data_IF_930586166022
#
_entry.id   IF_930586166022
#
_cell.length_a   1.000
_cell.length_b   1.000
_cell.length_c   1.000
_cell.angle_alpha   90.00
_cell.angle_beta   90.00
_cell.angle_gamma   90.00
#
_symmetry.space_group_name_H-M   'P 1'
#
loop_
_entity.id
_entity.type
_entity.pdbx_description
1 polymer ?
#
# COMPACT_ATOMS: atom_id res chain seq x y z
N UNK A 1 -13.66 49.99 -37.38
CA UNK A 1 -13.62 48.60 -37.64
C UNK A 1 -12.70 48.19 -37.17
N UNK A 2 -11.35 47.94 -35.72
CA UNK A 2 -10.40 47.88 -35.38
C UNK A 2 -10.38 47.60 -33.68
N UNK A 3 -10.82 46.68 -33.31
CA UNK A 3 -11.06 46.01 -31.86
C UNK A 3 -10.67 44.44 -32.25
N UNK A 4 -10.99 43.79 -33.26
CA UNK A 4 -10.93 42.01 -32.95
C UNK A 4 -9.66 41.78 -33.57
N UNK A 5 -8.40 42.21 -33.78
CA UNK A 5 -7.22 42.19 -33.65
C UNK A 5 -6.22 41.40 -32.69
N UNK A 6 -6.70 42.53 -31.70
CA UNK A 6 -5.77 42.68 -30.62
C UNK A 6 -6.78 41.68 -29.18
N UNK A 7 -7.26 40.98 -29.31
CA UNK A 7 -8.15 39.26 -28.77
C UNK A 7 -7.64 38.22 -28.91
N UNK A 8 -7.53 37.99 -30.23
CA UNK A 8 -6.58 37.36 -30.95
C UNK A 8 -5.60 36.78 -30.60
N UNK A 9 -4.43 37.86 -30.31
CA UNK A 9 -3.25 38.00 -30.71
C UNK A 9 -2.55 36.83 -29.40
N UNK A 10 -3.16 37.38 -28.35
CA UNK A 10 -2.92 36.50 -27.47
C UNK A 10 -2.69 35.13 -26.93
N UNK A 11 -4.13 34.38 -27.57
CA UNK A 11 -4.53 32.95 -28.03
C UNK A 11 -3.38 32.58 -28.57
N UNK A 12 -3.23 33.24 -29.92
CA UNK A 12 -2.15 32.47 -31.06
C UNK A 12 -1.01 32.40 -30.68
N UNK A 13 -0.55 33.61 -29.70
CA UNK A 13 0.97 33.46 -29.17
C UNK A 13 0.99 32.26 -27.92
N UNK A 14 0.10 31.61 -27.33
CA UNK A 14 0.25 30.86 -26.55
C UNK A 14 0.35 29.42 -27.50
N UNK A 15 -0.58 29.08 -28.41
CA UNK A 15 -0.78 28.26 -29.26
C UNK A 15 0.82 28.00 -29.74
N UNK A 16 1.32 28.63 -30.10
CA UNK A 16 2.52 28.84 -31.25
C UNK A 16 3.33 28.43 -30.07
N UNK A 17 3.91 28.80 -28.06
CA UNK A 17 4.59 28.23 -27.59
C UNK A 17 4.28 27.60 -27.32
N UNK A 18 3.35 27.00 -26.56
CA UNK A 18 2.55 24.99 -26.57
C UNK A 18 3.28 24.37 -27.57
N UNK A 19 2.83 25.00 -28.94
CA UNK A 19 3.56 23.93 -30.04
C UNK A 19 4.97 23.78 -30.40
N UNK A 20 5.43 24.98 -29.63
CA UNK A 20 7.67 24.81 -29.58
C UNK A 20 7.85 23.99 -28.77
N UNK A 21 7.25 24.11 -27.49
CA UNK A 21 7.71 23.59 -26.18
C UNK A 21 7.21 21.96 -26.36
N UNK A 22 6.30 21.46 -27.19
CA UNK A 22 5.69 20.12 -27.16
C UNK A 22 6.75 19.61 -28.48
N UNK A 23 7.17 20.78 -29.71
CA UNK A 23 8.31 19.90 -30.44
C UNK A 23 9.59 19.32 -29.79
N UNK A 24 9.92 20.87 -28.56
CA UNK A 24 11.26 20.10 -27.93
C UNK A 24 11.36 19.35 -27.45
N UNK A 25 9.63 19.35 -26.01
CA UNK A 25 9.67 17.97 -25.39
C UNK A 25 9.64 16.64 -26.28
N UNK A 26 9.16 16.81 -28.08
CA UNK A 26 9.10 15.06 -28.54
C UNK A 26 10.44 15.02 -29.09
N UNK A 27 11.47 15.80 -29.13
CA UNK A 27 12.61 15.95 -29.78
C UNK A 27 13.36 14.66 -29.01
N UNK A 28 13.79 13.47 -29.04
CA UNK A 28 13.95 12.33 -28.77
C UNK A 28 15.30 12.35 -28.67
N UNK A 29 16.15 13.61 -29.64
CA UNK A 29 17.63 13.31 -30.07
C UNK A 29 18.21 14.06 -28.29
N UNK A 30 17.75 14.99 -27.92
CA UNK A 30 17.96 15.95 -27.07
C UNK A 30 17.78 15.24 -25.57
N UNK A 31 17.20 13.82 -25.61
CA UNK A 31 17.34 12.97 -24.21
C UNK A 31 17.79 11.55 -24.32
N UNK A 32 18.94 11.64 -25.61
CA UNK A 32 19.92 10.99 -25.61
C UNK A 32 20.79 10.94 -24.53
N UNK A 33 20.77 10.87 -23.37
CA UNK A 33 21.72 10.25 -22.06
C UNK A 33 22.40 9.48 -22.84
N UNK A 34 24.26 9.65 -22.74
CA UNK A 34 24.87 8.62 -22.99
C UNK A 34 24.73 7.57 -21.49
N UNK A 35 24.37 6.67 -21.61
CA UNK A 35 24.31 5.90 -20.94
C UNK A 35 25.72 5.20 -20.68
N UNK A 36 27.00 5.25 -19.53
CA UNK A 36 28.00 4.78 -19.71
C UNK A 36 27.59 3.38 -19.81
N UNK A 37 28.85 2.58 -20.52
CA UNK A 37 28.42 1.20 -20.77
C UNK A 37 28.69 0.42 -19.51
N UNK A 38 27.66 -0.52 -18.99
CA UNK A 38 28.08 -1.30 -17.88
C UNK A 38 29.54 -1.49 -17.44
N UNK A 39 29.95 -1.42 -16.38
CA UNK A 39 31.54 -2.13 -16.26
C UNK A 39 31.41 -3.28 -16.66
N UNK A 40 32.72 -4.43 -17.38
CA UNK A 40 32.62 -5.49 -17.70
C UNK A 40 32.80 -6.33 -16.37
N UNK A 41 32.29 -7.59 -16.45
CA UNK A 41 31.87 -8.72 -15.59
C UNK A 41 33.76 -9.05 -14.99
N UNK A 42 33.76 -8.75 -13.59
CA UNK A 42 34.98 -9.01 -12.65
C UNK A 42 35.47 -10.65 -13.21
N UNK A 43 36.36 -11.11 -13.74
CA UNK A 43 36.90 -12.63 -13.63
C UNK A 43 37.47 -12.96 -12.26
N UNK A 44 36.50 -13.09 -11.57
CA UNK A 44 36.69 -14.03 -10.09
C UNK A 44 37.50 -15.46 -10.08
N UNK A 45 38.81 -15.70 -10.74
CA UNK A 45 39.54 -16.96 -10.60
C UNK A 45 39.29 -17.28 -9.04
N UNK A 46 38.62 -18.73 -9.47
CA UNK A 46 38.40 -19.62 -8.49
C UNK A 46 39.96 -20.09 -8.07
N UNK A 47 40.03 -19.25 -6.84
CA UNK A 47 41.23 -20.51 -6.07
C UNK A 47 40.32 -22.08 -5.59
N UNK A 48 41.26 -23.19 -6.21
CA UNK A 48 41.05 -24.71 -6.64
C UNK A 48 41.06 -24.89 -4.51
N UNK A 49 39.58 -25.36 -4.51
CA UNK A 49 39.40 -26.76 -3.40
C UNK A 49 40.20 -26.96 -2.24
N UNK A 50 39.27 -26.50 -1.32
CA UNK A 50 39.15 -26.63 -0.34
C UNK A 50 38.33 -28.44 -0.06
N UNK A 51 39.33 -29.59 -0.49
CA UNK A 51 39.20 -30.78 -0.16
C UNK A 51 38.88 -31.05 1.23
N UNK A 52 37.74 -31.20 2.12
CA UNK A 52 37.75 -32.11 3.47
C UNK A 52 38.37 -32.79 3.17
N UNK A 53 39.07 -33.38 4.63
CA UNK A 53 39.61 -34.61 4.48
C UNK A 53 38.74 -36.01 4.59
N UNK A 54 38.99 -37.21 3.96
CA UNK A 54 37.79 -37.81 3.20
C UNK A 54 37.96 -39.22 4.85
N UNK A 55 36.88 -39.18 5.32
CA UNK A 55 36.38 -40.02 6.31
C UNK A 55 36.19 -41.53 5.87
N UNK A 56 36.90 -42.52 6.65
CA UNK A 56 36.54 -43.69 5.59
C UNK A 56 35.24 -44.52 5.92
N UNK A 57 35.11 -45.19 5.33
CA UNK A 57 34.05 -45.95 5.00
C UNK A 57 32.99 -47.31 5.89
N UNK A 58 32.54 -47.25 6.73
CA UNK A 58 31.92 -48.20 7.56
C UNK A 58 30.34 -48.33 7.94
N UNK A 59 30.03 -49.15 7.17
CA UNK A 59 28.35 -50.10 7.52
C UNK A 59 27.51 -49.12 7.91
N UNK A 60 26.24 -48.92 6.91
CA UNK A 60 25.33 -49.95 6.35
C UNK A 60 24.72 -50.81 7.43
N UNK A 61 23.24 -50.95 7.61
CA UNK A 61 22.33 -51.59 7.68
C UNK A 61 21.39 -51.15 8.79
N UNK A 62 19.96 -50.66 8.18
CA UNK A 62 18.77 -51.57 7.31
C UNK A 62 17.68 -50.91 7.36
N UNK A 63 16.93 -50.53 6.74
CA UNK A 63 14.92 -50.49 6.83
C UNK A 63 14.88 -50.37 5.61
N UNK A 64 14.96 -51.89 4.81
CA UNK A 64 14.01 -52.38 3.77
C UNK A 64 12.80 -52.27 3.52
N UNK A 65 11.67 -51.62 2.69
CA UNK A 65 10.85 -51.49 1.83
C UNK A 65 10.02 -52.38 2.50
N UNK A 66 8.84 -51.98 2.56
CA UNK A 66 7.45 -52.62 2.52
C UNK A 66 6.57 -52.11 1.16
N UNK A 67 6.84 -52.81 -0.09
CA UNK A 67 5.58 -52.82 -0.88
C UNK A 67 4.45 -52.25 -1.19
N UNK A 68 4.36 -51.49 -1.97
CA UNK A 68 3.02 -51.60 -2.69
C UNK A 68 2.91 -52.61 -3.85
N UNK A 69 1.74 -53.41 -3.35
CA UNK A 69 0.73 -53.65 -4.44
C UNK A 69 -0.31 -54.31 -4.09
N UNK A 70 -1.45 -54.90 -4.39
CA UNK A 70 -2.43 -54.30 -5.66
C UNK A 70 -3.94 -54.97 -5.08
N UNK A 71 -5.05 -53.73 -5.89
CA UNK A 71 -5.69 -54.13 -6.60
C UNK A 71 -7.02 -52.96 -6.86
N UNK A 72 -6.92 -52.80 -8.72
CA UNK A 72 -7.67 -52.27 -9.34
C UNK A 72 -9.04 -53.04 -9.67
N UNK A 73 -10.02 -53.14 -9.35
CA UNK A 73 -11.07 -52.67 -10.54
C UNK A 73 -11.93 -53.26 -11.06
N UNK A 74 -13.51 -53.30 -11.51
CA UNK A 74 -14.46 -52.48 -11.13
C UNK A 74 -16.32 -53.22 -11.56
N UNK A 75 -17.11 -53.01 -11.70
CA UNK A 75 -18.40 -51.93 -11.22
C UNK A 75 -20.02 -52.67 -11.57
N UNK A 76 -20.07 -51.83 -10.29
CA UNK A 76 -22.09 -51.94 -10.64
C UNK A 76 -22.78 -50.33 -9.53
N UNK A 77 -22.77 -49.62 -10.93
CA UNK A 77 -24.51 -49.45 -11.42
C UNK A 77 -25.76 -48.82 -9.97
N UNK A 78 -26.11 -47.78 -10.65
CA UNK A 78 -27.13 -47.13 -10.23
C UNK A 78 -28.68 -47.98 -9.81
N UNK A 79 -29.11 -47.59 -9.76
CA UNK A 79 -30.28 -46.44 -9.91
C UNK A 79 -31.11 -45.70 -8.90
N UNK A 80 -31.34 -44.18 -9.43
CA UNK A 80 -32.40 -43.22 -8.98
C UNK A 80 -33.90 -43.81 -8.62
N UNK A 81 -34.69 -43.30 -8.07
CA UNK A 81 -35.47 -42.83 -8.43
C UNK A 81 -36.22 -41.30 -8.11
N UNK A 82 -36.48 -40.18 -8.66
CA UNK A 82 -37.43 -39.22 -8.35
C UNK A 82 -39.02 -39.40 -8.89
N UNK A 83 -39.89 -38.90 -9.04
CA UNK A 83 -40.07 -37.09 -8.67
C UNK A 83 -41.42 -37.00 -7.97
N UNK A 84 -41.26 -35.60 -8.00
CA UNK A 84 -42.70 -34.87 -7.68
C UNK A 84 -42.49 -33.41 -6.74
N UNK A 85 -42.70 -32.13 -7.67
CA UNK A 85 -43.21 -31.47 -8.00
C UNK A 85 -44.63 -30.58 -6.95
N UNK A 86 -44.41 -29.97 -7.34
CA UNK A 86 -45.41 -28.85 -8.01
C UNK A 86 -45.28 -27.18 -7.66
N UNK A 87 -44.76 -26.12 -8.08
CA UNK A 87 -46.24 -24.97 -9.08
C UNK A 87 -46.01 -23.80 -7.80
N UNK A 88 -45.65 -22.62 -8.00
CA UNK A 88 -46.16 -21.31 -7.91
C UNK A 88 -47.76 -20.98 -8.02
N UNK A 89 -48.32 -19.91 -8.68
CA UNK A 89 -47.70 -18.30 -7.98
C UNK A 89 -49.41 -17.25 -7.83
N UNK A 90 -48.48 -16.05 -7.79
CA UNK A 90 -49.95 -15.44 -7.80
C UNK A 90 -49.99 -14.41 -6.06
N UNK A 91 -50.11 -13.19 -6.80
CA UNK A 91 -50.61 -11.96 -6.13
C UNK A 91 -52.30 -11.99 -6.41
N UNK A 92 -52.66 -10.74 -5.90
CA UNK A 92 -52.85 -9.40 -6.94
C UNK A 92 -53.10 -8.04 -5.52
N UNK A 93 -52.28 -7.18 -5.78
CA UNK A 93 -52.72 -5.65 -5.54
C UNK A 93 -53.71 -5.17 -5.04
N UNK A 94 -53.41 -3.49 -4.40
CA UNK A 94 -54.40 -2.23 -4.57
C UNK A 94 -55.41 -2.05 -3.45
N UNK A 95 -55.45 -1.28 -2.78
CA UNK A 95 -55.23 0.33 -3.13
C UNK A 95 -54.87 1.53 -1.81
N UNK A 96 -54.17 2.64 -1.69
CA UNK A 96 -54.17 3.54 -0.79
C UNK A 96 -53.19 4.46 -1.28
N UNK A 97 -53.43 5.06 -2.16
CA UNK A 97 -52.57 6.71 -2.40
C UNK A 97 -52.12 7.98 -1.54
N UNK A 98 -51.25 8.24 -0.82
CA UNK A 98 -51.18 9.46 -0.57
C UNK A 98 -49.79 9.91 -0.82
N UNK A 99 -49.51 10.73 -1.29
CA UNK A 99 -48.04 11.72 -1.53
C UNK A 99 -46.86 11.64 -0.78
N UNK A 100 -45.79 11.00 -1.32
CA UNK A 100 -44.30 11.47 -0.79
C UNK A 100 -43.96 11.98 -0.64
N UNK A 101 -43.53 13.24 0.37
CA UNK A 101 -42.69 14.57 0.27
C UNK A 101 -40.96 13.72 0.09
N UNK A 102 -40.24 14.75 -0.69
CA UNK A 102 -39.01 13.98 -1.09
C UNK A 102 -37.81 13.73 0.56
N UNK A 103 -38.15 12.76 0.78
CA UNK A 103 -37.01 12.55 2.14
C UNK A 103 -35.91 11.21 1.14
N UNK A 104 -34.51 12.01 1.60
CA UNK A 104 -33.68 11.72 0.35
C UNK A 104 -33.62 10.25 1.20
N UNK A 105 -32.98 9.59 0.01
CA UNK A 105 -32.72 7.88 0.61
C UNK A 105 -31.95 7.98 1.37
N UNK A 106 -32.41 6.93 2.51
CA UNK A 106 -30.98 6.66 3.29
C UNK A 106 -29.83 6.27 2.73
N UNK A 107 -28.69 7.14 3.00
CA UNK A 107 -27.30 6.34 2.71
C UNK A 107 -27.38 5.47 3.72
N UNK A 108 -27.40 4.24 3.20
CA UNK A 108 -27.32 3.15 3.69
C UNK A 108 -25.61 2.49 2.95
N UNK A 109 -24.75 2.45 4.06
CA UNK A 109 -23.58 2.31 4.53
C UNK A 109 -22.54 3.18 5.08
N UNK A 110 -22.78 3.40 5.84
CA UNK A 110 -21.84 3.95 7.01
C UNK A 110 -21.24 2.95 7.47
N UNK A 111 -20.00 2.97 6.77
CA UNK A 111 -18.54 2.51 6.65
C UNK A 111 -18.20 2.73 8.28
N UNK A 112 -17.91 1.37 9.18
CA UNK A 112 -17.73 1.68 10.91
C UNK A 112 -16.58 2.96 10.69
N UNK A 113 -17.27 4.05 11.39
CA UNK A 113 -16.58 5.28 11.83
C UNK A 113 -15.53 4.89 12.47
N UNK A 114 -13.83 4.54 12.09
CA UNK A 114 -12.86 4.12 12.83
C UNK A 114 -12.37 4.77 13.86
N UNK A 115 -12.67 4.15 14.83
CA UNK A 115 -12.14 4.23 16.26
C UNK A 115 -11.25 5.39 16.68
N UNK A 116 -11.38 6.36 16.51
CA UNK A 116 -9.45 7.05 16.60
C UNK A 116 -9.38 7.26 18.13
N UNK A 117 -8.19 6.74 18.38
CA UNK A 117 -7.32 6.52 19.74
C UNK A 117 -6.61 7.81 19.96
N UNK A 118 -6.55 8.79 20.97
CA UNK A 118 -5.54 9.45 21.40
C UNK A 118 -3.88 8.88 22.05
N UNK A 119 -3.25 9.27 21.09
CA UNK A 119 -2.10 9.21 22.14
C UNK A 119 -1.62 9.74 23.54
N UNK A 120 -1.18 9.28 24.04
CA UNK A 120 -0.67 10.29 25.51
C UNK A 120 0.74 10.46 25.84
N UNK A 121 1.40 8.72 24.88
CA UNK A 121 3.32 9.13 24.77
C UNK A 121 2.93 8.72 23.28
N UNK A 122 4.65 9.03 22.99
CA UNK A 122 5.08 9.42 21.48
C UNK A 122 6.34 8.43 21.86
N UNK A 123 6.43 7.87 20.88
CA UNK A 123 7.63 7.16 20.41
C UNK A 123 8.37 7.28 19.03
N UNK A 124 8.35 8.04 18.33
CA UNK A 124 9.18 8.46 17.03
C UNK A 124 10.74 8.88 17.70
N UNK A 125 10.87 9.75 18.90
CA UNK A 125 11.87 10.37 19.30
C UNK A 125 12.97 9.59 19.70
N UNK A 126 11.95 8.29 20.57
CA UNK A 126 12.97 7.21 20.96
C UNK A 126 13.58 6.05 20.22
N UNK A 127 12.79 6.14 19.13
CA UNK A 127 13.20 4.66 18.11
C UNK A 127 14.78 5.61 16.89
N UNK A 128 14.50 7.01 16.76
CA UNK A 128 15.39 7.67 16.34
C UNK A 128 16.31 7.61 16.53
N UNK A 129 16.71 7.63 18.17
CA UNK A 129 17.53 7.90 19.51
C UNK A 129 18.20 6.58 19.49
N UNK A 130 17.29 5.38 18.94
CA UNK A 130 18.24 4.47 18.84
C UNK A 130 19.65 3.94 18.18
N UNK A 131 20.62 3.16 18.50
CA UNK A 131 21.93 3.20 17.85
C UNK A 131 21.57 2.62 16.36
N UNK A 132 20.41 2.08 16.13
CA UNK A 132 19.79 1.22 15.22
C UNK A 132 19.33 1.85 14.11
N UNK A 133 18.97 3.36 14.59
CA UNK A 133 18.61 4.32 13.49
C UNK A 133 19.24 5.04 13.00
N UNK A 134 20.65 5.04 13.03
CA UNK A 134 21.13 6.00 12.64
C UNK A 134 21.77 6.18 11.19
N UNK A 135 21.02 5.47 10.94
CA UNK A 135 20.80 5.78 9.04
C UNK A 135 19.61 6.59 9.01
N UNK A 136 18.57 6.29 9.57
CA UNK A 136 17.30 7.31 9.74
C UNK A 136 17.72 8.77 9.93
N UNK A 137 18.38 8.94 11.04
CA UNK A 137 18.81 10.34 11.84
C UNK A 137 19.81 10.84 10.81
N UNK A 138 20.85 9.99 9.93
CA UNK A 138 21.66 11.23 9.15
C UNK A 138 21.11 11.25 7.91
N UNK A 139 19.82 10.56 7.20
CA UNK A 139 18.67 10.76 6.32
C UNK A 139 17.92 12.05 6.42
N UNK A 140 17.09 11.89 7.84
CA UNK A 140 15.84 12.82 7.72
C UNK A 140 16.31 14.10 7.29
N UNK A 141 17.54 14.97 7.52
CA UNK A 141 17.96 16.29 7.79
C UNK A 141 18.12 16.56 6.04
N UNK A 142 18.46 15.36 5.05
CA UNK A 142 18.77 15.47 3.92
C UNK A 142 17.07 16.10 3.33
N UNK A 143 15.88 15.60 3.66
CA UNK A 143 14.79 15.39 3.25
C UNK A 143 14.45 17.16 3.20
N UNK A 144 13.25 17.61 2.78
CA UNK A 144 12.79 18.91 2.16
C UNK A 144 12.31 18.77 4.01
N UNK A 145 11.80 20.24 4.87
CA UNK A 145 11.58 20.44 5.81
C UNK A 145 9.85 19.65 5.82
N UNK A 146 9.30 19.50 4.99
CA UNK A 146 8.01 18.96 4.84
C UNK A 146 8.04 17.39 5.17
N UNK A 147 8.89 17.11 3.98
CA UNK A 147 8.64 15.34 3.91
C UNK A 147 9.47 14.65 5.61
N UNK A 148 10.86 15.68 5.61
CA UNK A 148 11.49 15.19 7.23
C UNK A 148 9.82 15.04 7.96
N UNK A 149 9.16 16.14 7.99
CA UNK A 149 8.33 15.42 9.40
C UNK A 149 6.84 14.70 9.13
N UNK A 150 7.04 14.47 7.65
CA UNK A 150 5.95 13.22 7.14
C UNK A 150 6.67 11.99 7.84
N UNK A 151 7.93 11.90 7.70
CA UNK A 151 8.68 10.38 7.58
C UNK A 151 8.59 10.74 9.33
N UNK A 152 8.64 11.69 10.32
CA UNK A 152 8.63 11.50 11.75
C UNK A 152 7.14 11.00 11.84
N UNK A 153 6.38 11.48 11.36
CA UNK A 153 4.98 11.14 11.40
C UNK A 153 4.33 9.81 11.22
N UNK A 154 4.82 9.22 10.47
CA UNK A 154 4.88 7.81 9.71
C UNK A 154 5.54 6.78 10.50
N UNK A 155 6.79 7.16 11.39
CA UNK A 155 7.07 6.75 12.15
C UNK A 155 6.38 6.53 13.66
N UNK A 156 5.91 7.61 14.02
CA UNK A 156 5.20 7.56 15.40
C UNK A 156 3.93 6.58 14.27
N UNK A 157 2.98 6.80 14.05
CA UNK A 157 1.56 5.83 13.63
C UNK A 157 2.51 4.29 13.42
N UNK A 158 3.22 4.00 13.07
CA UNK A 158 3.79 2.70 12.89
C UNK A 158 4.15 2.38 14.46
N UNK A 159 4.34 3.24 15.43
CA UNK A 159 5.08 2.85 16.64
C UNK A 159 3.55 2.53 17.47
N UNK A 160 2.85 3.56 17.61
CA UNK A 160 1.33 3.45 18.05
C UNK A 160 0.52 2.07 17.62
N UNK A 161 1.06 1.83 16.74
CA UNK A 161 0.35 0.73 16.16
C UNK A 161 1.00 -0.46 17.18
N UNK A 162 1.98 -0.71 16.61
CA UNK A 162 2.35 -1.79 17.22
C UNK A 162 2.69 -1.88 18.67
N UNK A 163 2.45 -1.17 19.30
CA UNK A 163 2.54 -0.99 20.98
C UNK A 163 0.75 -0.96 21.82
N UNK A 164 -0.27 -0.94 20.74
CA UNK A 164 -1.73 -0.55 20.97
C UNK A 164 -1.82 -2.16 20.17
N UNK A 165 -1.71 -2.59 19.57
CA UNK A 165 -2.13 -4.41 18.85
C UNK A 165 -1.01 -5.27 18.80
N UNK A 166 -1.05 -6.54 19.84
CA UNK A 166 0.37 -7.55 20.26
C UNK A 166 0.28 -7.78 18.58
N UNK A 167 0.89 -8.12 18.01
CA UNK A 167 1.09 -9.15 16.87
C UNK A 167 1.21 -8.50 15.59
N UNK A 168 1.25 -7.08 15.83
CA UNK A 168 1.50 -5.87 14.57
C UNK A 168 2.74 -5.56 14.27
N UNK A 169 3.50 -5.77 13.00
CA UNK A 169 4.46 -5.58 13.25
C UNK A 169 4.73 -4.81 11.82
N UNK A 170 4.52 -3.19 12.11
CA UNK A 170 4.59 -2.34 10.87
C UNK A 170 5.46 -2.27 10.25
N UNK A 171 5.51 -1.96 9.03
CA UNK A 171 7.12 -2.08 8.09
C UNK A 171 6.91 -1.10 7.69
N UNK A 172 5.64 -0.52 6.44
CA UNK A 172 5.39 0.97 5.84
C UNK A 172 4.13 1.05 6.10
N UNK A 173 4.69 2.69 5.69
CA UNK A 173 3.27 3.80 5.47
C UNK A 173 3.31 4.56 4.56
N UNK A 174 1.83 4.15 3.83
CA UNK A 174 1.78 4.95 2.41
C UNK A 174 0.83 5.83 2.52
N UNK A 175 1.08 7.32 3.61
CA UNK A 175 0.41 8.32 3.71
C UNK A 175 -0.58 9.14 3.01
N UNK A 176 -0.30 8.89 1.32
CA UNK A 176 -0.82 9.57 0.49
C UNK A 176 -1.59 8.53 -0.46
N UNK A 177 -2.09 6.81 0.24
CA UNK A 177 -2.60 5.86 -0.17
C UNK A 177 -4.12 5.80 -1.10
N UNK A 178 -5.13 6.76 -0.51
CA UNK A 178 -6.07 6.81 -0.87
C UNK A 178 -7.05 8.18 -1.26
N UNK A 179 -5.85 8.98 -0.04
CA UNK A 179 -6.31 11.05 -0.28
C UNK A 179 -4.78 11.32 0.56
N UNK A 180 -4.28 12.55 -0.07
CA UNK A 180 -3.49 13.29 0.15
C UNK A 180 -3.10 13.51 1.43
N UNK A 181 -2.17 13.32 2.09
CA UNK A 181 -1.63 14.30 3.47
C UNK A 181 -1.83 15.38 3.29
N UNK A 182 -1.96 16.33 4.27
CA UNK A 182 -1.91 18.09 4.16
C UNK A 182 -1.54 18.00 5.20
N UNK A 183 -0.80 19.52 5.28
CA UNK A 183 0.17 20.38 6.76
C UNK A 183 -1.01 21.43 6.80
N UNK A 184 -1.61 21.57 8.34
CA UNK A 184 -2.48 22.65 8.88
C UNK A 184 -1.74 22.96 9.59
N UNK A 185 -0.70 24.12 9.87
CA UNK A 185 0.32 25.02 10.51
C UNK A 185 1.24 24.25 11.14
N UNK A 186 0.83 23.52 12.32
CA UNK A 186 2.07 22.43 13.49
C UNK A 186 1.97 20.95 13.16
N UNK A 187 0.84 20.59 12.70
CA UNK A 187 0.10 19.54 12.40
C UNK A 187 -0.23 18.74 11.21
N UNK A 188 0.31 17.54 10.70
CA UNK A 188 0.40 16.64 9.64
C UNK A 188 -1.19 16.04 9.86
N UNK A 189 -1.62 15.95 8.61
CA UNK A 189 -3.22 15.20 8.79
C UNK A 189 -2.93 14.05 7.60
N UNK A 190 -3.41 12.86 8.19
CA UNK A 190 -3.78 11.72 6.83
C UNK A 190 -5.03 11.21 7.07
N UNK A 191 -5.97 11.73 6.44
CA UNK A 191 -7.23 11.42 6.36
C UNK A 191 -7.36 9.87 5.72
N UNK A 192 -6.62 9.21 4.79
CA UNK A 192 -6.72 8.42 4.44
C UNK A 192 -5.61 7.56 3.95
N UNK A 193 -4.69 6.93 4.53
CA UNK A 193 -3.49 5.91 4.28
C UNK A 193 -3.37 4.83 4.54
N UNK A 194 -2.47 3.96 3.86
CA UNK A 194 -2.24 2.49 4.45
C UNK A 194 -0.95 2.10 4.94
N UNK A 195 -0.97 1.18 5.97
CA UNK A 195 0.13 1.02 7.09
C UNK A 195 0.12 -0.45 6.47
N UNK A 196 1.25 -1.07 6.33
CA UNK A 196 1.62 -2.50 6.43
C UNK A 196 1.90 -3.08 7.06
N UNK A 197 1.44 -4.23 7.53
CA UNK A 197 1.90 -5.21 8.59
C UNK A 197 1.19 -6.54 8.55
N UNK A 198 2.81 -7.40 8.77
CA UNK A 198 2.87 -8.90 8.38
C UNK A 198 2.26 -9.28 6.98
N UNK A 199 2.58 -8.34 6.30
CA UNK A 199 2.58 -8.44 4.67
C UNK A 199 0.99 -8.31 4.05
N UNK A 200 0.53 -7.90 5.46
CA UNK A 200 -0.84 -7.14 4.90
C UNK A 200 -1.18 -5.89 4.86
N UNK A 201 -1.83 -4.69 3.87
CA UNK A 201 -2.34 -3.58 4.46
C UNK A 201 -3.31 -3.12 5.23
N UNK A 202 -3.15 -2.37 5.85
CA UNK A 202 -4.71 -1.97 6.27
C UNK A 202 -4.60 0.12 5.96
N UNK A 203 -5.87 0.20 6.26
CA UNK A 203 -6.51 1.46 5.84
C UNK A 203 -6.39 2.12 7.82
N UNK A 204 -5.33 3.61 7.59
CA UNK A 204 -5.23 4.03 8.42
C UNK A 204 -5.22 5.63 8.47
N UNK A 205 -5.58 6.47 9.46
CA UNK A 205 -5.76 8.20 9.59
C UNK A 205 -5.34 8.58 10.66
N UNK A 206 -4.67 9.36 11.05
CA UNK A 206 -4.05 10.00 11.80
C UNK A 206 -3.87 11.42 11.77
N UNK A 207 -3.52 12.17 13.00
CA UNK A 207 -2.92 13.36 13.29
C UNK A 207 -2.21 13.48 13.71
N UNK A 208 -0.94 14.18 13.32
CA UNK A 208 0.10 14.11 14.11
C UNK A 208 0.47 15.88 14.41
N UNK A 209 0.94 15.85 15.65
CA UNK A 209 1.68 17.62 15.79
C UNK A 209 2.60 17.19 16.18
N UNK A 210 3.64 18.07 15.77
CA UNK A 210 4.83 18.35 16.01
C UNK A 210 5.08 19.72 16.58
N UNK A 211 6.63 20.11 17.69
CA UNK A 211 6.89 20.74 17.95
C UNK A 211 6.92 22.12 16.97
N UNK A 212 7.48 22.98 17.72
CA UNK A 212 7.90 24.51 17.21
C UNK A 212 8.85 23.86 16.06
N UNK A 213 10.06 22.84 16.60
CA UNK A 213 11.00 22.89 15.41
C UNK A 213 10.99 21.69 14.65
N UNK A 214 9.47 20.99 14.79
CA UNK A 214 9.27 20.09 13.51
C UNK A 214 9.65 18.98 13.73
N UNK A 215 10.02 18.72 14.88
CA UNK A 215 11.41 17.40 14.74
C UNK A 215 10.66 16.64 15.88
N UNK A 216 9.97 16.98 16.74
CA UNK A 216 9.43 16.07 18.10
C UNK A 216 7.76 16.18 18.00
N UNK A 217 6.94 14.78 18.09
CA UNK A 217 6.18 14.87 18.27
C UNK A 217 5.21 15.14 19.65
N UNK A 218 4.42 16.10 19.59
CA UNK A 218 3.84 16.48 20.76
C UNK A 218 2.49 16.14 20.75
N UNK A 219 1.78 15.80 19.78
CA UNK A 219 0.16 15.33 19.94
C UNK A 219 0.31 14.42 18.79
N UNK A 220 -0.58 13.27 19.13
CA UNK A 220 -0.89 11.98 18.01
C UNK A 220 -2.49 11.22 18.78
N UNK A 221 -3.28 11.53 16.91
CA UNK A 221 -4.66 10.79 16.95
C UNK A 221 -4.40 9.85 15.79
N UNK A 222 -4.70 8.63 16.03
CA UNK A 222 -5.19 7.42 14.92
C UNK A 222 -6.39 6.88 14.77
N UNK A 223 -6.63 6.18 13.85
CA UNK A 223 -7.83 5.49 13.61
C UNK A 223 -7.19 4.12 12.87
N UNK A 224 -7.32 2.97 12.96
CA UNK A 224 -6.65 1.66 12.11
C UNK A 224 -8.08 0.86 12.05
N UNK A 225 -8.25 1.04 10.62
CA UNK A 225 -9.19 0.58 10.11
C UNK A 225 -8.82 -0.90 9.29
N UNK A 226 -9.57 -1.43 8.28
CA UNK A 226 -9.83 -2.69 8.06
C UNK A 226 -8.81 -3.18 7.16
N UNK A 227 -8.16 -4.62 6.74
CA UNK A 227 -7.36 -4.80 5.89
C UNK A 227 -8.30 -4.50 4.17
N UNK A 228 -6.71 -4.05 3.63
CA UNK A 228 -7.02 -3.73 2.19
C UNK A 228 -7.17 -4.63 1.24
N UNK A 229 -7.90 -4.84 0.19
CA UNK A 229 -7.66 -5.95 -0.47
C UNK A 229 -6.87 -5.86 -1.48
N UNK A 230 -6.49 -6.96 -1.43
CA UNK A 230 -5.12 -6.99 -2.63
C UNK A 230 -5.14 -6.87 -3.68
N UNK A 231 -6.53 -6.52 -4.49
CA UNK A 231 -6.96 -6.71 -6.26
C UNK A 231 -6.62 -4.89 -5.85
N UNK A 232 -6.99 -4.37 -4.85
CA UNK A 232 -6.99 -2.88 -4.80
C UNK A 232 -5.29 -2.42 -4.63
N UNK A 233 -4.58 -3.36 -4.66
CA UNK A 233 -3.05 -2.59 -4.03
C UNK A 233 -2.55 -2.02 -5.67
N UNK A 234 -2.44 -2.33 -6.40
CA UNK A 234 -1.55 -1.94 -7.20
C UNK A 234 -2.63 -0.60 -7.70
N UNK A 235 -3.86 -0.16 -7.57
CA UNK A 235 -4.73 1.08 -7.84
C UNK A 235 -4.21 2.23 -6.84
N UNK A 236 -3.79 1.58 -5.40
CA UNK A 236 -2.79 2.53 -4.57
C UNK A 236 -1.69 2.53 -4.18
N UNK A 237 -0.80 2.09 -5.52
CA UNK A 237 1.05 1.60 -5.12
C UNK A 237 1.40 1.30 -3.64
N UNK A 238 0.49 0.09 -3.86
CA UNK A 238 0.78 -0.98 -2.37
C UNK A 238 1.77 -1.63 -2.79
N UNK A 239 2.76 -1.73 -2.72
CA UNK A 239 3.32 -3.05 -3.12
C UNK A 239 3.69 -4.34 -2.34
N UNK A 240 3.43 -5.08 -2.55
CA UNK A 240 3.06 -6.92 -2.54
C UNK A 240 4.67 -7.05 -1.57
N UNK A 241 5.85 -6.12 -2.05
CA UNK A 241 7.33 -6.77 -1.62
C UNK A 241 8.27 -5.15 -1.12
N UNK A 242 8.56 -5.58 -0.05
CA UNK A 242 9.88 -4.87 0.10
C UNK A 242 9.89 -5.45 1.61
#
# INVERSE_FOLDING_TARGET
>A
MTRFVAEKFPWICALWLHLALYAVLSDAALWRSVVPDPPEPVSVEIIPEFVPPSVPDAALEDVEESQRQTAAVPPQTLPDPAPGSTSAPDQPHSSGARVPEQTAPPSTAAKPEQEWVTANTYFANDVLNDPRSAQAREFLPTLTSEDGREQICALEAMEQVRHARPGFKPTRLAPHAFRNSFQKEDTIIVPAGALRSNRVWYEIAYRCRLDASGKIVSGFEYALGAPIDRSLWDEYGLAPIH
#
